data_IF_357994473080
#
_entry.id   IF_357994473080
#
_cell.length_a   1.000
_cell.length_b   1.000
_cell.length_c   1.000
_cell.angle_alpha   90.00
_cell.angle_beta   90.00
_cell.angle_gamma   90.00
#
_symmetry.space_group_name_H-M   'P 1'
#
loop_
_entity.id
_entity.type
_entity.pdbx_description
1 polymer ?
#
# COMPACT_ATOMS: atom_id res chain seq x y z
N UNK A 1 89.09 66.04 -13.78
CA UNK A 1 89.59 64.80 -14.00
C UNK A 1 88.32 63.71 -13.40
N UNK A 2 87.37 64.55 -12.72
CA UNK A 2 86.31 63.52 -11.89
C UNK A 2 85.29 63.01 -12.92
N UNK A 3 84.75 63.45 -13.81
CA UNK A 3 83.47 63.57 -14.58
C UNK A 3 83.50 61.75 -15.46
N UNK A 4 84.14 61.85 -15.89
CA UNK A 4 84.35 60.60 -17.05
C UNK A 4 84.08 59.35 -15.93
N UNK A 5 84.42 59.39 -14.90
CA UNK A 5 84.28 57.56 -14.02
C UNK A 5 83.04 57.27 -13.81
N UNK A 6 82.37 58.65 -13.09
CA UNK A 6 80.90 59.05 -13.04
C UNK A 6 79.69 58.28 -13.63
N UNK A 7 79.96 58.17 -15.03
CA UNK A 7 79.31 58.00 -15.92
C UNK A 7 79.03 56.48 -16.90
N UNK A 8 80.25 56.30 -16.07
CA UNK A 8 80.34 54.86 -16.50
C UNK A 8 79.98 53.34 -15.57
N UNK A 9 80.06 54.13 -14.15
CA UNK A 9 79.21 53.49 -13.05
C UNK A 9 77.57 53.78 -13.40
N UNK A 10 77.02 54.79 -13.78
CA UNK A 10 75.93 54.79 -14.15
C UNK A 10 75.23 54.18 -15.17
N UNK A 11 76.13 54.02 -16.33
CA UNK A 11 75.63 53.25 -17.26
C UNK A 11 75.82 51.61 -17.28
N UNK A 12 76.67 51.26 -16.38
CA UNK A 12 76.55 49.60 -15.96
C UNK A 12 74.85 49.43 -15.10
N UNK A 13 75.14 50.20 -13.75
CA UNK A 13 73.98 50.21 -12.89
C UNK A 13 72.49 50.31 -13.67
N UNK A 14 73.08 51.19 -14.77
CA UNK A 14 71.38 51.18 -15.55
C UNK A 14 71.64 49.56 -16.45
N UNK A 15 72.32 48.97 -17.20
CA UNK A 15 72.15 47.74 -17.90
C UNK A 15 71.72 47.48 -16.81
N UNK A 16 72.44 46.57 -15.65
CA UNK A 16 72.22 45.76 -15.00
C UNK A 16 70.74 45.71 -14.10
N UNK A 17 69.75 47.24 -14.28
CA UNK A 17 68.84 47.11 -13.85
C UNK A 17 67.82 46.96 -15.10
N UNK A 18 68.19 47.19 -16.48
CA UNK A 18 67.27 46.54 -17.75
C UNK A 18 67.32 45.08 -17.57
N UNK A 19 68.42 44.34 -17.29
CA UNK A 19 68.59 43.20 -17.40
C UNK A 19 67.90 42.66 -16.23
N UNK A 20 67.80 42.86 -15.27
CA UNK A 20 67.19 42.74 -13.87
C UNK A 20 65.35 42.78 -14.22
N UNK A 21 64.85 43.72 -14.55
CA UNK A 21 63.32 43.90 -15.55
C UNK A 21 63.13 43.19 -16.50
N UNK A 22 64.14 42.61 -17.44
CA UNK A 22 63.83 41.46 -18.33
C UNK A 22 63.52 39.99 -17.51
N UNK A 23 64.10 39.92 -16.67
CA UNK A 23 64.57 38.87 -16.03
C UNK A 23 63.17 38.51 -15.47
N UNK A 24 63.07 39.67 -14.53
CA UNK A 24 61.38 40.01 -13.75
C UNK A 24 60.43 39.63 -14.75
N UNK A 25 60.23 40.28 -16.07
CA UNK A 25 59.39 40.01 -16.97
C UNK A 25 59.15 39.10 -17.51
N UNK A 26 60.20 38.12 -17.34
CA UNK A 26 60.24 36.55 -18.18
C UNK A 26 59.85 35.77 -16.91
N UNK A 27 59.89 35.88 -15.48
CA UNK A 27 59.57 35.11 -14.28
C UNK A 27 58.19 35.13 -14.35
N UNK A 28 57.77 36.63 -14.39
CA UNK A 28 56.61 36.81 -14.60
C UNK A 28 55.47 36.42 -15.33
N UNK A 29 56.07 36.60 -16.84
CA UNK A 29 55.25 35.71 -17.78
C UNK A 29 54.92 34.54 -17.72
N UNK A 30 56.18 33.51 -17.59
CA UNK A 30 56.06 31.84 -16.72
C UNK A 30 55.31 31.75 -15.80
N UNK A 31 55.57 32.40 -14.82
CA UNK A 31 54.09 32.40 -13.50
C UNK A 31 52.81 32.51 -14.15
N UNK A 32 52.54 33.64 -15.38
CA UNK A 32 51.53 33.51 -15.12
C UNK A 32 50.93 32.80 -16.57
N UNK A 33 51.81 32.28 -17.26
CA UNK A 33 51.36 31.13 -17.96
C UNK A 33 51.09 30.06 -17.73
N UNK A 34 51.73 29.42 -16.70
CA UNK A 34 51.79 28.30 -15.46
C UNK A 34 50.49 28.24 -14.42
N UNK A 35 49.55 29.66 -14.15
CA UNK A 35 48.54 29.60 -13.48
C UNK A 35 47.88 29.66 -14.27
N UNK A 36 47.41 30.49 -15.50
CA UNK A 36 46.91 30.24 -17.06
C UNK A 36 46.19 28.76 -17.03
N UNK A 37 47.55 28.00 -16.92
CA UNK A 37 46.98 26.51 -17.51
C UNK A 37 46.90 25.77 -16.22
N UNK A 38 47.12 25.92 -15.04
CA UNK A 38 46.49 25.52 -13.80
C UNK A 38 45.07 25.59 -13.74
N UNK A 39 44.72 26.81 -14.16
CA UNK A 39 43.45 27.73 -14.03
C UNK A 39 42.34 26.90 -15.19
N UNK A 40 43.17 26.48 -16.44
CA UNK A 40 42.10 26.06 -17.32
C UNK A 40 42.17 24.33 -17.18
N UNK A 41 43.18 23.70 -16.61
CA UNK A 41 43.26 22.74 -16.04
C UNK A 41 41.96 21.77 -14.88
N UNK A 42 41.96 23.14 -14.17
CA UNK A 42 41.05 22.89 -12.83
C UNK A 42 39.59 22.99 -13.57
N UNK A 43 39.44 23.93 -14.19
CA UNK A 43 38.07 24.62 -14.72
C UNK A 43 37.50 23.34 -15.66
N UNK A 44 38.35 22.86 -16.75
CA UNK A 44 38.24 21.57 -17.26
C UNK A 44 37.72 20.40 -16.23
N UNK A 45 38.62 20.03 -15.20
CA UNK A 45 38.21 18.88 -14.41
C UNK A 45 36.63 19.22 -13.57
N UNK A 46 36.13 20.44 -13.20
CA UNK A 46 35.12 21.14 -12.29
C UNK A 46 34.24 20.99 -13.53
N UNK A 47 34.09 21.18 -14.35
CA UNK A 47 33.14 21.40 -15.77
C UNK A 47 32.76 19.53 -15.75
N UNK A 48 33.69 18.74 -15.61
CA UNK A 48 33.58 17.50 -16.16
C UNK A 48 32.85 16.98 -14.62
N UNK A 49 33.27 16.98 -13.56
CA UNK A 49 32.31 16.83 -12.38
C UNK A 49 31.23 17.65 -12.24
N UNK A 50 30.95 18.31 -12.99
CA UNK A 50 29.37 19.15 -12.97
C UNK A 50 28.43 18.52 -13.68
N UNK A 51 28.93 18.12 -15.05
CA UNK A 51 28.48 16.94 -15.54
C UNK A 51 28.08 15.81 -15.30
N UNK A 52 28.94 15.25 -14.24
CA UNK A 52 28.69 13.40 -14.02
C UNK A 52 27.83 13.80 -13.27
N UNK A 53 27.53 14.75 -12.19
CA UNK A 53 26.39 15.38 -10.97
C UNK A 53 25.23 15.40 -11.61
N UNK A 54 25.10 16.08 -12.78
CA UNK A 54 24.26 16.77 -13.39
C UNK A 54 23.51 15.25 -14.06
N UNK A 55 24.29 14.47 -15.15
CA UNK A 55 23.73 13.54 -15.33
C UNK A 55 23.37 12.30 -14.52
N UNK A 56 23.59 12.02 -13.32
CA UNK A 56 23.62 11.82 -12.39
C UNK A 56 22.13 11.82 -11.55
N UNK A 57 21.79 12.98 -11.34
CA UNK A 57 20.50 13.67 -10.87
C UNK A 57 19.28 13.51 -11.81
N UNK A 58 20.10 13.73 -13.00
CA UNK A 58 18.78 13.57 -14.46
C UNK A 58 18.51 12.41 -14.16
N UNK A 59 19.21 11.55 -14.04
CA UNK A 59 18.88 10.22 -14.20
C UNK A 59 17.93 9.84 -12.57
N UNK A 60 18.58 9.85 -11.51
CA UNK A 60 17.84 9.75 -10.54
C UNK A 60 16.02 10.82 -10.33
N UNK A 61 16.13 11.92 -11.29
CA UNK A 61 14.78 12.78 -11.46
C UNK A 61 14.28 12.25 -12.24
N UNK A 62 14.46 10.81 -13.61
CA UNK A 62 13.59 10.23 -14.47
C UNK A 62 12.98 9.04 -13.63
N UNK A 63 13.81 8.41 -12.77
CA UNK A 63 13.56 7.52 -12.24
C UNK A 63 12.86 7.90 -10.85
N UNK A 64 12.97 8.83 -10.29
CA UNK A 64 11.48 9.63 -9.61
C UNK A 64 10.32 9.62 -10.30
N UNK A 65 10.37 10.25 -11.18
CA UNK A 65 9.25 10.68 -12.11
C UNK A 65 8.47 9.34 -12.69
N UNK A 66 9.17 8.18 -13.16
CA UNK A 66 8.71 7.53 -13.50
C UNK A 66 8.36 6.61 -12.13
N UNK A 67 8.32 6.47 -11.11
CA UNK A 67 7.83 6.20 -10.03
C UNK A 67 6.61 6.42 -9.75
N UNK A 68 6.83 8.19 -9.59
CA UNK A 68 5.41 9.01 -9.19
C UNK A 68 4.32 8.59 -10.40
N UNK A 69 4.73 8.47 -11.76
CA UNK A 69 3.68 8.02 -12.65
C UNK A 69 3.35 6.68 -11.88
N UNK A 70 4.35 6.01 -11.96
CA UNK A 70 3.85 4.54 -11.89
C UNK A 70 2.54 4.26 -10.57
N UNK A 71 2.95 5.39 -9.47
CA UNK A 71 2.11 5.23 -7.89
C UNK A 71 0.55 6.46 -8.75
N UNK A 72 0.87 7.13 -9.44
CA UNK A 72 -0.20 7.66 -9.72
C UNK A 72 -1.11 7.25 -11.06
N UNK A 73 -0.61 6.24 -11.54
CA UNK A 73 -1.36 5.17 -12.46
C UNK A 73 -1.96 4.17 -11.57
N UNK A 74 -1.57 3.75 -10.47
CA UNK A 74 -1.78 2.70 -10.08
C UNK A 74 -2.46 3.59 -8.97
N UNK A 75 -2.99 4.50 -8.28
CA UNK A 75 -4.15 5.05 -7.73
C UNK A 75 -5.33 5.55 -8.88
N UNK A 76 -4.35 5.98 -10.07
CA UNK A 76 -5.92 5.91 -11.11
C UNK A 76 -6.85 4.70 -11.30
N UNK A 77 -5.88 3.69 -11.76
CA UNK A 77 -6.11 2.29 -11.96
C UNK A 77 -6.94 1.91 -10.17
N UNK A 78 -6.72 2.50 -9.14
CA UNK A 78 -7.35 2.12 -8.19
C UNK A 78 -9.07 2.86 -7.97
N UNK A 79 -8.97 4.01 -8.47
CA UNK A 79 -10.03 4.93 -8.78
C UNK A 79 -11.39 3.94 -9.58
N UNK A 80 -10.44 3.42 -10.59
CA UNK A 80 -10.88 2.90 -11.83
C UNK A 80 -11.80 1.42 -11.28
N UNK A 81 -11.03 0.59 -10.22
CA UNK A 81 -11.48 -0.68 -9.62
C UNK A 81 -12.87 0.02 -8.28
N UNK A 82 -12.06 1.03 -7.82
CA UNK A 82 -13.43 1.50 -7.02
C UNK A 82 -14.71 2.11 -7.83
N UNK A 83 -14.43 1.97 -8.79
CA UNK A 83 -15.38 2.44 -10.02
C UNK A 83 -16.29 1.35 -10.06
N UNK A 84 -15.69 -0.13 -10.66
CA UNK A 84 -16.54 -0.69 -10.53
C UNK A 84 -16.61 -1.95 -9.71
N UNK A 85 -15.97 -1.44 -8.67
CA UNK A 85 -16.32 -2.37 -7.00
C UNK A 85 -17.97 -1.55 -7.11
N UNK A 86 -17.70 -0.03 -6.80
CA UNK A 86 -18.89 0.75 -6.88
C UNK A 86 -20.18 0.44 -7.75
N UNK A 87 -20.04 -0.06 -9.04
CA UNK A 87 -20.89 -0.63 -10.33
C UNK A 87 -21.47 -1.69 -9.82
N UNK A 88 -20.42 -3.00 -9.23
CA UNK A 88 -20.76 -4.06 -8.70
C UNK A 88 -21.85 -4.51 -7.60
N UNK A 89 -21.57 -3.22 -6.67
CA UNK A 89 -22.50 -3.08 -5.70
C UNK A 89 -23.92 -2.49 -5.88
N UNK A 90 -23.91 -1.76 -7.21
CA UNK A 90 -25.12 -0.83 -7.23
C UNK A 90 -26.48 -1.04 -8.00
N UNK A 91 -25.94 -2.43 -8.33
CA UNK A 91 -26.87 -3.54 -9.19
C UNK A 91 -27.99 -4.16 -7.79
N UNK A 92 -28.91 -3.50 -7.49
CA UNK A 92 -29.51 -4.24 -6.52
C UNK A 92 -30.48 -5.07 -7.18
N UNK A 93 -30.70 -5.39 -8.62
CA UNK A 93 -31.78 -6.26 -9.50
C UNK A 93 -30.77 -7.48 -9.39
N UNK A 94 -29.63 -7.35 -9.94
CA UNK A 94 -28.80 -8.54 -10.34
C UNK A 94 -28.16 -9.39 -9.19
N UNK A 95 -27.91 -9.20 -8.13
CA UNK A 95 -27.67 -9.85 -6.99
C UNK A 95 -28.97 -11.06 -6.61
N UNK A 96 -29.93 -9.11 -5.87
CA UNK A 96 -31.64 -10.70 -6.37
C UNK A 96 -32.08 -11.58 -7.26
N UNK A 97 -31.51 -11.44 -8.79
CA UNK A 97 -31.84 -12.06 -9.87
C UNK A 97 -30.47 -13.50 -9.02
N UNK A 98 -29.40 -13.49 -9.39
CA UNK A 98 -28.77 -14.33 -8.92
C UNK A 98 -28.87 -15.21 -7.91
N UNK A 99 -28.86 -14.47 -6.55
CA UNK A 99 -29.20 -14.93 -5.21
C UNK A 99 -30.35 -16.44 -5.10
N UNK A 100 -31.45 -16.11 -6.38
CA UNK A 100 -32.81 -16.80 -6.37
C UNK A 100 -32.38 -18.68 -6.84
N UNK A 101 -31.47 -19.00 -6.78
CA UNK A 101 -30.63 -20.47 -7.39
C UNK A 101 -30.07 -21.20 -6.15
N UNK A 102 -30.58 -22.35 -5.51
CA UNK A 102 -30.61 -22.93 -4.61
C UNK A 102 -28.67 -23.30 -4.86
N UNK A 103 -28.35 -23.62 -5.87
CA UNK A 103 -26.74 -24.72 -5.76
C UNK A 103 -25.80 -23.34 -6.10
N UNK A 104 -26.23 -22.13 -6.24
CA UNK A 104 -25.41 -21.11 -6.71
C UNK A 104 -24.74 -20.35 -5.22
N UNK A 105 -26.10 -20.48 -4.26
CA UNK A 105 -25.82 -19.82 -2.92
C UNK A 105 -24.56 -19.66 -2.38
N UNK A 106 -24.47 -20.65 -1.65
CA UNK A 106 -22.71 -20.81 -0.88
C UNK A 106 -21.38 -20.46 -1.46
N UNK A 107 -21.57 -20.72 -2.70
CA UNK A 107 -20.05 -21.26 -3.94
C UNK A 107 -19.97 -19.39 -4.14
N UNK A 108 -21.25 -18.61 -4.40
CA UNK A 108 -20.65 -17.14 -4.60
C UNK A 108 -20.41 -16.28 -3.49
N UNK A 109 -20.96 -16.52 -2.02
CA UNK A 109 -20.17 -15.77 -1.16
C UNK A 109 -18.93 -15.99 -1.01
N UNK A 110 -17.86 -17.47 -1.47
CA UNK A 110 -17.01 -18.16 -1.56
C UNK A 110 -16.21 -17.27 -2.31
N UNK A 111 -16.69 -17.30 -3.78
CA UNK A 111 -15.90 -17.29 -5.20
C UNK A 111 -15.93 -15.46 -5.03
N UNK A 112 -16.84 -14.57 -4.43
CA UNK A 112 -16.59 -12.76 -4.34
C UNK A 112 -15.54 -12.31 -3.17
N UNK A 113 -15.80 -13.73 -2.13
CA UNK A 113 -14.58 -13.51 -0.94
C UNK A 113 -13.03 -13.80 -1.92
N UNK A 114 -12.97 -14.62 -2.16
CA UNK A 114 -11.87 -15.53 -2.89
C UNK A 114 -11.26 -14.22 -3.83
N UNK A 115 -11.96 -13.88 -5.08
CA UNK A 115 -12.29 -12.72 -5.68
C UNK A 115 -11.32 -11.54 -4.96
N UNK A 116 -11.98 -10.78 -4.28
CA UNK A 116 -11.53 -9.97 -3.47
C UNK A 116 -10.06 -10.23 -2.64
N UNK A 117 -10.13 -10.89 -2.21
CA UNK A 117 -8.44 -11.39 -1.60
C UNK A 117 -7.48 -11.72 -2.81
N UNK A 118 -7.69 -12.37 -3.95
CA UNK A 118 -6.70 -12.37 -4.97
C UNK A 118 -6.68 -11.23 -5.06
N UNK A 119 -7.40 -9.65 -5.00
CA UNK A 119 -7.38 -8.65 -5.90
C UNK A 119 -5.85 -8.33 -5.14
N UNK A 120 -6.37 -8.10 -3.83
CA UNK A 120 -5.58 -6.94 -2.67
C UNK A 120 -4.77 -7.66 -2.15
N UNK A 121 -4.66 -9.07 -1.71
CA UNK A 121 -3.83 -9.99 -0.70
C UNK A 121 -2.77 -10.99 -1.62
N UNK A 122 -1.52 -10.55 -1.40
CA UNK A 122 -0.91 -12.01 -2.06
C UNK A 122 -1.04 -13.25 -1.62
N UNK A 123 -1.22 -14.12 -2.69
CA UNK A 123 -1.64 -15.68 -2.78
C UNK A 123 -0.96 -16.29 -1.63
N UNK A 124 0.41 -16.04 -1.40
CA UNK A 124 0.98 -16.93 0.06
C UNK A 124 0.16 -16.27 1.44
N UNK A 125 -0.29 -14.87 1.88
CA UNK A 125 -0.98 -14.27 2.73
C UNK A 125 -2.50 -15.01 3.12
N UNK A 126 -3.32 -15.65 2.09
CA UNK A 126 -4.51 -16.27 2.86
C UNK A 126 -4.36 -18.36 2.19
N UNK A 127 -5.49 -18.41 2.59
CA UNK A 127 -5.85 -19.71 2.26
C UNK A 127 -7.17 -19.73 2.21
N UNK A 128 -7.75 -20.46 1.28
CA UNK A 128 -9.31 -20.82 0.57
C UNK A 128 -9.62 -22.17 1.21
N UNK A 129 -10.69 -22.22 2.13
CA UNK A 129 -11.26 -23.59 2.86
C UNK A 129 -10.44 -24.28 3.63
N UNK A 130 -10.01 -23.38 4.60
CA UNK A 130 -8.77 -23.81 5.68
C UNK A 130 -9.28 -24.58 6.78
N UNK A 131 -9.38 -26.05 6.77
CA UNK A 131 -9.17 -27.42 8.25
C UNK A 131 -8.61 -26.90 8.87
N UNK A 132 -9.27 -26.75 10.20
CA UNK A 132 -9.00 -27.05 11.42
C UNK A 132 -8.86 -27.91 11.95
N UNK A 133 -8.13 -28.42 12.99
CA UNK A 133 -8.08 -29.72 13.53
C UNK A 133 -9.43 -30.18 14.13
N UNK A 134 -10.42 -29.57 14.56
CA UNK A 134 -11.78 -30.17 14.68
C UNK A 134 -12.45 -30.65 13.66
N UNK A 135 -12.11 -30.33 12.52
CA UNK A 135 -12.87 -30.82 11.00
C UNK A 135 -13.43 -29.68 10.56
N UNK A 136 -13.83 -28.73 11.05
CA UNK A 136 -14.21 -27.36 10.73
C UNK A 136 -13.48 -27.13 9.63
N UNK A 137 -13.94 -26.39 8.32
CA UNK A 137 -13.40 -25.40 7.55
C UNK A 137 -14.20 -23.99 7.30
N UNK A 138 -13.43 -23.05 7.25
CA UNK A 138 -13.55 -21.87 7.02
C UNK A 138 -13.32 -21.63 5.81
N UNK A 139 -13.78 -20.72 5.38
CA UNK A 139 -13.74 -20.13 3.37
C UNK A 139 -13.11 -19.75 3.61
N UNK A 140 -12.05 -18.89 3.89
CA UNK A 140 -11.29 -18.19 4.21
C UNK A 140 -9.85 -18.20 5.54
N UNK A 141 -8.69 -18.05 5.39
CA UNK A 141 -7.88 -18.02 6.52
C UNK A 141 -6.67 -16.71 6.39
N UNK A 142 -6.69 -15.68 6.61
CA UNK A 142 -5.65 -14.62 6.15
C UNK A 142 -4.70 -14.76 6.91
N UNK A 143 -3.76 -14.90 6.45
CA UNK A 143 -2.35 -15.37 7.26
C UNK A 143 -1.75 -13.89 7.37
N UNK A 144 -1.10 -13.16 8.84
CA UNK A 144 -0.50 -11.99 9.67
C UNK A 144 0.82 -12.50 9.53
N UNK A 145 1.71 -11.67 10.26
CA UNK A 145 2.94 -12.29 10.91
C UNK A 145 2.97 -13.11 12.13
N UNK A 146 3.97 -13.60 12.43
CA UNK A 146 4.57 -14.47 13.90
C UNK A 146 3.13 -15.58 13.82
N UNK A 147 3.09 -16.16 12.50
CA UNK A 147 1.74 -17.60 12.53
C UNK A 147 0.83 -16.71 12.92
N UNK A 148 -0.06 -15.47 12.97
CA UNK A 148 -1.25 -15.30 13.75
C UNK A 148 -1.99 -15.08 12.44
N UNK A 149 -3.13 -15.49 12.32
CA UNK A 149 -4.39 -15.77 11.53
C UNK A 149 -5.54 -14.76 11.49
N UNK A 150 -6.07 -14.57 10.46
CA UNK A 150 -7.41 -14.40 10.71
C UNK A 150 -8.54 -15.18 10.08
N UNK A 151 -9.56 -15.72 10.77
CA UNK A 151 -11.07 -16.34 9.75
C UNK A 151 -11.87 -15.61 9.46
N UNK A 152 -12.18 -15.65 7.59
CA UNK A 152 -13.14 -14.78 7.57
C UNK A 152 -14.33 -15.94 7.12
N UNK A 153 -15.56 -16.02 7.56
CA UNK A 153 -16.82 -17.02 7.24
C UNK A 153 -17.55 -16.30 6.47
N UNK A 154 -18.31 -16.85 4.38
CA UNK A 154 -19.05 -15.80 4.10
C UNK A 154 -20.45 -16.63 4.11
N UNK A 155 -21.07 -17.19 5.29
CA UNK A 155 -21.99 -17.84 5.57
C UNK A 155 -23.28 -17.32 5.82
N UNK A 156 -24.03 -16.03 5.04
CA UNK A 156 -24.99 -15.65 5.55
C UNK A 156 -26.73 -15.68 5.56
N UNK A 157 -27.65 -16.26 6.34
CA UNK A 157 -28.55 -16.53 6.24
C UNK A 157 -29.31 -15.89 5.22
N UNK A 158 -29.05 -16.15 3.97
CA UNK A 158 -29.69 -15.81 2.87
C UNK A 158 -31.43 -16.03 3.28
N UNK A 159 -31.92 -17.09 3.54
CA UNK A 159 -33.23 -17.94 3.28
C UNK A 159 -34.10 -16.63 3.80
N UNK A 160 -33.28 -16.40 4.92
CA UNK A 160 -34.21 -15.77 6.15
C UNK A 160 -34.60 -14.09 5.90
N UNK A 161 -33.73 -13.39 5.69
CA UNK A 161 -33.51 -12.54 4.96
C UNK A 161 -34.73 -12.34 4.05
N UNK A 162 -34.05 -13.25 2.65
CA UNK A 162 -35.52 -13.20 1.44
C UNK A 162 -36.77 -13.36 2.04
N UNK A 163 -36.67 -13.95 3.31
CA UNK A 163 -38.00 -14.10 3.56
C UNK A 163 -38.68 -12.20 4.45
N UNK A 164 -38.04 -11.85 5.19
CA UNK A 164 -37.92 -10.21 5.33
C UNK A 164 -38.11 -9.56 4.63
N UNK A 165 -37.54 -9.52 3.09
CA UNK A 165 -37.87 -8.51 2.07
C UNK A 165 -39.06 -9.08 1.22
N UNK A 166 -39.64 -9.85 1.01
CA UNK A 166 -40.83 -10.12 0.53
C UNK A 166 -41.74 -9.85 1.39
N UNK A 167 -41.67 -9.87 3.00
CA UNK A 167 -43.15 -9.62 3.75
C UNK A 167 -43.51 -8.36 3.31
N UNK A 168 -44.84 -8.23 3.22
CA UNK A 168 -45.73 -7.64 2.39
C UNK A 168 -46.66 -6.85 3.58
N UNK A 169 -46.82 -7.61 4.66
CA UNK A 169 -47.77 -7.39 5.73
C UNK A 169 -46.71 -6.66 7.26
N UNK A 170 -46.97 -6.05 7.78
CA UNK A 170 -46.25 -5.62 8.90
C UNK A 170 -46.21 -6.81 10.01
N UNK A 171 -47.05 -7.52 10.04
CA UNK A 171 -47.31 -8.89 10.87
C UNK A 171 -46.40 -9.83 10.37
N UNK A 172 -46.11 -10.31 9.36
CA UNK A 172 -45.41 -11.03 8.15
C UNK A 172 -43.90 -10.42 8.44
N UNK A 173 -44.27 -9.46 8.41
CA UNK A 173 -41.96 -8.97 8.92
C UNK A 173 -41.20 -8.58 10.22
N UNK A 174 -42.58 -8.62 11.35
CA UNK A 174 -42.25 -8.99 12.28
C UNK A 174 -41.67 -10.32 12.56
N UNK A 175 -42.55 -11.37 12.11
CA UNK A 175 -42.12 -12.59 12.08
C UNK A 175 -41.08 -13.21 11.65
N UNK A 176 -40.88 -12.68 10.39
CA UNK A 176 -39.77 -12.93 9.60
C UNK A 176 -38.72 -12.02 9.59
N UNK A 177 -38.43 -10.60 10.60
CA UNK A 177 -37.12 -10.04 10.78
C UNK A 177 -36.64 -11.12 12.55
N UNK A 178 -37.41 -11.38 13.03
CA UNK A 178 -37.10 -12.40 14.36
C UNK A 178 -36.55 -13.77 13.72
N UNK A 179 -37.14 -14.07 12.36
CA UNK A 179 -36.38 -15.37 12.22
C UNK A 179 -35.17 -15.01 11.82
N UNK A 180 -34.94 -13.93 11.49
CA UNK A 180 -33.74 -13.43 10.61
C UNK A 180 -32.28 -13.28 11.59
N UNK A 181 -33.00 -12.35 12.68
CA UNK A 181 -32.52 -11.79 13.93
C UNK A 181 -32.06 -13.38 14.80
N UNK A 182 -32.81 -14.71 14.47
CA UNK A 182 -32.31 -15.67 15.46
C UNK A 182 -31.20 -16.00 14.57
N UNK A 183 -31.17 -16.33 13.08
CA UNK A 183 -30.39 -17.05 12.16
C UNK A 183 -28.95 -16.44 12.02
N UNK A 184 -28.68 -15.34 12.25
CA UNK A 184 -28.02 -14.34 12.23
C UNK A 184 -27.07 -14.46 13.30
N UNK A 185 -27.65 -14.25 14.50
CA UNK A 185 -27.19 -14.43 16.06
C UNK A 185 -26.65 -16.58 16.16
N UNK A 186 -27.01 -17.43 15.41
CA UNK A 186 -26.83 -18.25 15.33
C UNK A 186 -25.61 -18.66 14.67
N UNK A 187 -25.36 -18.37 13.61
CA UNK A 187 -24.12 -17.86 12.72
C UNK A 187 -22.96 -17.55 13.06
N UNK A 188 -23.14 -16.28 14.07
CA UNK A 188 -22.78 -15.62 15.16
C UNK A 188 -21.53 -17.19 16.08
N UNK A 189 -22.57 -17.18 16.69
CA UNK A 189 -22.49 -18.40 17.36
C UNK A 189 -20.98 -19.58 16.73
N UNK A 190 -21.73 -19.78 16.06
CA UNK A 190 -20.77 -21.15 14.71
C UNK A 190 -19.73 -20.70 14.82
N UNK A 191 -19.34 -18.72 14.07
CA UNK A 191 -18.60 -19.16 13.25
C UNK A 191 -17.72 -18.56 14.58
N UNK A 192 -17.80 -18.16 15.75
CA UNK A 192 -16.55 -17.84 17.27
C UNK A 192 -16.75 -19.27 17.91
N UNK A 193 -17.43 -19.77 17.88
CA UNK A 193 -16.79 -21.32 18.24
C UNK A 193 -15.97 -22.31 17.67
N UNK A 194 -16.37 -22.34 16.17
CA UNK A 194 -15.71 -23.10 15.26
C UNK A 194 -13.83 -22.60 14.69
N UNK A 195 -14.05 -20.96 14.70
CA UNK A 195 -13.00 -20.78 14.05
C UNK A 195 -11.98 -19.69 14.95
N UNK A 196 -12.08 -19.02 15.64
CA UNK A 196 -11.22 -18.48 16.72
C UNK A 196 -11.14 -19.68 17.60
N UNK A 197 -9.98 -20.26 17.18
CA UNK A 197 -8.99 -21.28 17.76
C UNK A 197 -7.55 -20.89 17.97
N UNK A 198 -7.16 -19.69 19.28
CA UNK A 198 -5.73 -19.51 19.57
C UNK A 198 -4.93 -20.03 19.56
N UNK A 199 -4.99 -21.40 19.90
CA UNK A 199 -4.16 -22.65 20.05
C UNK A 199 -4.07 -23.37 18.35
N UNK A 200 -4.72 -22.67 17.78
CA UNK A 200 -4.08 -23.05 16.35
C UNK A 200 -3.62 -21.65 15.43
N UNK A 201 -3.63 -20.92 16.54
CA UNK A 201 -2.48 -19.41 15.90
C UNK A 201 -3.97 -18.54 15.38
N UNK A 202 -4.61 -18.70 15.42
CA UNK A 202 -5.92 -17.65 15.27
C UNK A 202 -5.72 -16.24 16.17
N UNK A 203 -6.18 -15.28 15.63
CA UNK A 203 -6.67 -14.10 16.40
C UNK A 203 -8.06 -13.83 17.27
N UNK A 204 -7.93 -13.76 18.91
CA UNK A 204 -9.14 -13.56 19.14
C UNK A 204 -10.30 -13.42 18.63
N UNK A 205 -10.35 -13.14 17.52
CA UNK A 205 -11.72 -12.32 16.72
C UNK A 205 -12.10 -13.16 15.33
N UNK A 206 -12.87 -13.08 14.89
CA UNK A 206 -13.39 -13.55 13.30
C UNK A 206 -14.09 -12.92 12.26
N UNK A 207 -13.99 -13.11 11.07
CA UNK A 207 -14.68 -11.77 10.20
C UNK A 207 -15.69 -12.41 9.77
N UNK A 208 -16.90 -11.99 9.45
CA UNK A 208 -18.11 -12.51 9.13
C UNK A 208 -18.67 -11.65 7.76
N UNK A 209 -18.46 -12.04 6.62
CA UNK A 209 -18.89 -12.01 5.82
C UNK A 209 -19.84 -11.66 5.13
N UNK A 210 -20.33 -10.59 4.54
CA UNK A 210 -21.79 -10.55 4.02
C UNK A 210 -21.41 -10.21 2.65
N UNK A 211 -21.57 -11.08 1.37
CA UNK A 211 -21.13 -10.67 0.47
C UNK A 211 -21.95 -9.44 -0.24
N UNK A 212 -22.91 -8.93 -0.04
CA UNK A 212 -23.70 -8.42 -0.38
C UNK A 212 -24.54 -6.69 0.56
N UNK A 213 -23.50 -5.32 0.26
CA UNK A 213 -24.00 -4.03 0.76
C UNK A 213 -25.06 -3.95 1.23
N UNK A 214 -25.83 -3.94 0.57
CA UNK A 214 -27.73 -3.57 1.26
C UNK A 214 -28.09 -4.76 2.06
N UNK A 215 -27.72 -5.71 1.93
CA UNK A 215 -27.88 -7.05 3.10
C UNK A 215 -27.18 -6.01 4.12
N UNK A 216 -25.97 -6.19 4.06
CA UNK A 216 -24.85 -5.74 5.59
C UNK A 216 -25.86 -4.40 6.10
N UNK A 217 -26.41 -4.02 5.08
CA UNK A 217 -27.41 -2.19 5.83
C UNK A 217 -28.37 -2.38 6.67
N UNK A 218 -28.98 -3.01 5.87
CA UNK A 218 -30.60 -3.87 6.24
C UNK A 218 -30.75 -4.37 7.80
N UNK A 219 -29.69 -5.14 7.58
CA UNK A 219 -29.14 -6.17 8.58
C UNK A 219 -28.14 -5.87 9.87
N UNK A 220 -27.02 -5.09 9.41
CA UNK A 220 -26.03 -4.91 10.67
C UNK A 220 -26.44 -3.42 11.34
N UNK A 221 -27.13 -2.66 10.15
CA UNK A 221 -26.63 -0.53 10.05
C UNK A 221 -28.41 -0.76 10.84
N UNK A 222 -29.22 -1.27 10.07
CA UNK A 222 -30.63 -1.08 9.82
C UNK A 222 -31.71 -1.60 10.98
N UNK A 223 -31.36 -2.77 11.23
CA UNK A 223 -32.11 -3.70 12.06
C UNK A 223 -31.56 -3.79 13.12
N UNK A 224 -30.69 -2.42 13.84
CA UNK A 224 -29.77 -2.75 15.19
C UNK A 224 -30.86 -2.58 16.38
N UNK A 225 -32.23 -2.60 16.42
CA UNK A 225 -32.97 -2.81 17.39
C UNK A 225 -33.31 -4.19 17.65
N UNK A 226 -32.43 -4.57 17.96
CA UNK A 226 -31.93 -6.10 18.11
C UNK A 226 -30.51 -6.13 18.73
N UNK A 227 -29.95 -4.97 18.57
CA UNK A 227 -28.51 -4.84 19.21
C UNK A 227 -27.75 -6.05 18.57
N UNK A 228 -27.47 -6.45 17.51
CA UNK A 228 -26.95 -7.42 16.52
C UNK A 228 -25.21 -6.93 16.45
N UNK A 229 -25.35 -6.11 16.03
CA UNK A 229 -23.80 -5.51 16.38
C UNK A 229 -23.34 -5.53 17.82
N UNK A 230 -23.81 -5.21 18.75
CA UNK A 230 -23.26 -5.39 19.61
C UNK A 230 -23.12 -6.89 20.27
N UNK A 231 -24.25 -7.54 19.91
CA UNK A 231 -24.11 -9.19 20.00
C UNK A 231 -23.08 -9.91 19.40
N UNK A 232 -22.54 -9.41 17.57
CA UNK A 232 -21.85 -10.24 17.18
C UNK A 232 -20.07 -9.54 17.75
N UNK A 233 -20.28 -8.59 18.35
CA UNK A 233 -18.87 -7.76 19.18
C UNK A 233 -18.46 -8.40 20.28
N UNK A 234 -19.74 -9.18 21.62
CA UNK A 234 -19.29 -9.82 22.41
C UNK A 234 -19.13 -11.10 21.77
N UNK A 235 -19.14 -12.10 20.93
CA UNK A 235 -18.86 -12.91 20.35
C UNK A 235 -17.32 -12.94 19.85
N UNK A 236 -16.71 -11.84 19.74
CA UNK A 236 -15.55 -11.36 18.93
C UNK A 236 -15.49 -11.71 17.69
N UNK A 237 -17.06 -12.02 16.90
CA UNK A 237 -17.39 -11.50 15.37
C UNK A 237 -17.43 -10.41 14.76
N UNK A 238 -16.87 -9.93 13.75
CA UNK A 238 -16.92 -8.19 13.32
C UNK A 238 -17.53 -8.62 11.93
N UNK A 239 -18.91 -8.22 11.75
CA UNK A 239 -19.72 -8.32 10.45
C UNK A 239 -18.75 -7.19 9.78
N UNK A 240 -18.61 -8.09 8.30
CA UNK A 240 -18.07 -7.00 7.04
C UNK A 240 -19.14 -7.35 5.78
N UNK A 241 -18.63 -6.13 5.43
CA UNK A 241 -19.52 -6.39 4.36
C UNK A 241 -18.21 -6.07 2.61
N UNK A 242 -18.20 -6.18 1.50
CA UNK A 242 -17.16 -5.83 0.05
C UNK A 242 -16.76 -4.57 0.84
N UNK A 243 -17.39 -3.51 0.56
CA UNK A 243 -16.71 -2.00 1.16
C UNK A 243 -15.72 -2.49 2.51
N UNK A 244 -16.34 -2.68 3.56
CA UNK A 244 -15.23 -2.96 4.78
C UNK A 244 -14.48 -3.92 4.80
N UNK A 245 -14.66 -5.06 4.05
CA UNK A 245 -13.78 -5.84 4.01
C UNK A 245 -12.20 -5.34 3.02
N UNK A 246 -12.89 -4.76 2.04
CA UNK A 246 -11.78 -4.34 1.28
C UNK A 246 -10.70 -3.51 1.81
N UNK A 247 -11.42 -2.08 2.88
CA UNK A 247 -10.73 -1.76 3.77
C UNK A 247 -10.03 -2.11 4.15
N UNK A 248 -10.17 -3.09 5.22
CA UNK A 248 -9.62 -4.20 6.03
C UNK A 248 -8.32 -4.73 5.69
N UNK A 249 -8.52 -5.35 4.81
CA UNK A 249 -7.65 -5.93 3.46
C UNK A 249 -6.36 -4.94 2.99
N UNK A 250 -7.01 -3.90 2.82
CA UNK A 250 -6.05 -2.95 2.26
C UNK A 250 -5.01 -2.30 2.94
N UNK A 251 -5.34 -1.64 5.03
CA UNK A 251 -4.85 -1.75 6.05
C UNK A 251 -3.80 -2.94 6.17
N UNK A 252 -4.45 -3.96 6.43
CA UNK A 252 -3.49 -5.66 6.53
C UNK A 252 -2.13 -5.43 5.16
N UNK A 253 -2.49 -5.15 4.06
CA UNK A 253 -2.19 -4.92 3.03
C UNK A 253 -0.66 -3.83 3.28
N UNK A 254 -1.11 -2.90 3.36
CA UNK A 254 0.08 -1.48 3.23
C UNK A 254 0.42 -1.84 5.08
N UNK A 255 0.16 -2.87 5.72
CA UNK A 255 1.08 -3.34 7.22
C UNK A 255 2.33 -3.98 6.50
N UNK A 256 1.49 -5.15 5.75
CA UNK A 256 2.40 -6.15 5.44
C UNK A 256 3.57 -5.51 4.95
N UNK A 257 3.32 -4.96 3.94
CA UNK A 257 4.65 -4.30 2.91
C UNK A 257 5.19 -3.00 3.29
N UNK A 258 4.80 -2.44 4.84
CA UNK A 258 5.66 -1.43 5.65
C UNK A 258 6.86 -2.66 6.28
N UNK A 259 6.59 -3.87 6.50
CA UNK A 259 7.35 -4.77 7.06
C UNK A 259 8.24 -5.39 6.17
N UNK A 260 7.88 -5.43 5.47
CA UNK A 260 8.80 -6.30 4.36
C UNK A 260 9.94 -4.85 3.75
N UNK A 261 9.97 -4.44 4.04
CA UNK A 261 10.39 -2.78 3.76
C UNK A 261 11.48 -3.26 4.94
N UNK A 262 11.20 -3.27 6.08
CA UNK A 262 12.08 -2.94 7.18
C UNK A 262 13.34 -4.38 7.44
N UNK A 263 12.40 -5.68 7.05
CA UNK A 263 13.00 -7.04 7.27
C UNK A 263 14.25 -6.90 6.14
N UNK A 264 13.91 -6.20 5.03
CA UNK A 264 15.15 -5.92 3.71
C UNK A 264 16.31 -5.06 4.34
N UNK A 265 15.61 -3.64 5.06
CA UNK A 265 17.03 -3.03 5.58
C UNK A 265 17.61 -3.16 5.97
N UNK A 266 16.92 -4.39 7.41
CA UNK A 266 17.96 -4.84 8.42
C UNK A 266 19.00 -5.71 7.54
N UNK A 267 18.59 -6.75 6.20
CA UNK A 267 19.74 -7.65 5.86
C UNK A 267 20.55 -6.82 4.55
N UNK A 268 20.60 -5.69 4.75
CA UNK A 268 21.63 -4.51 4.31
C UNK A 268 22.39 -3.68 4.92
N UNK A 269 21.94 -3.91 6.39
CA UNK A 269 23.17 -3.14 7.35
C UNK A 269 24.22 -4.12 7.98
#
# INVERSE_FOLDING_TARGET
MNDMTNNKSQDQSLTQLHQRIDQVNDQMTNQLNTVTQSMLTQMSSNTRQIDMRLSNTNKSWQQTTQTIQSVTNKLSQLEEANKRIYDVGKDISSLQEILKAPKLRGTLGELFLGDLLSQIVPSDRYILQHHFKSGDTVDALLKLRDGQSVPIDAKFPLESFQRLIVAESDDEKKVAKREFVTSVKKRIDEIASKYIVPDEGTLDFALMYIPAENVYYETIIKADDSNLVGYAYTKRVIPVSPNSLYVYLQTISLGLRGMQIEERAKEIL
#
